data_IF_543969861507
#
_entry.id   IF_543969861507
#
_cell.length_a   1.000
_cell.length_b   1.000
_cell.length_c   1.000
_cell.angle_alpha   90.00
_cell.angle_beta   90.00
_cell.angle_gamma   90.00
#
_symmetry.space_group_name_H-M   'P 1'
#
loop_
_entity.id
_entity.type
_entity.pdbx_description
1 polymer ?
#
# COMPACT_ATOMS: atom_id res chain seq x y z
N UNK A 1 -13.14 2.84 10.31
CA UNK A 1 -12.15 1.80 9.91
C UNK A 1 -10.67 2.64 9.96
N UNK A 2 -9.79 2.34 10.27
CA UNK A 2 -8.17 3.02 10.04
C UNK A 2 -7.58 2.68 8.81
N UNK A 3 -6.59 3.94 7.83
CA UNK A 3 -6.11 3.55 6.83
C UNK A 3 -5.34 2.44 7.06
N UNK A 4 -4.89 2.57 8.53
CA UNK A 4 -3.87 1.40 8.84
C UNK A 4 -3.88 -0.14 8.43
N UNK A 5 -5.45 -0.03 7.89
CA UNK A 5 -5.50 -1.79 7.71
C UNK A 5 -5.25 -2.23 5.90
N UNK A 6 -4.92 -1.17 5.69
CA UNK A 6 -3.87 -1.43 4.31
C UNK A 6 -2.40 -1.35 4.32
N UNK A 7 -2.07 -0.79 4.65
CA UNK A 7 -0.70 -0.71 5.27
C UNK A 7 -0.37 -1.81 6.48
N UNK A 8 -1.21 -2.51 7.01
CA UNK A 8 -0.39 -3.26 8.18
C UNK A 8 -0.99 -4.81 7.17
N UNK A 9 -1.89 -4.57 6.08
CA UNK A 9 -1.88 -6.02 4.83
C UNK A 9 -0.71 -6.24 4.06
N UNK A 10 0.10 -4.69 3.60
CA UNK A 10 0.53 -4.46 3.20
C UNK A 10 2.24 -5.29 3.77
N UNK A 11 2.06 -4.86 4.74
CA UNK A 11 3.23 -5.43 6.02
C UNK A 11 3.00 -6.91 6.38
N UNK A 12 1.97 -7.81 6.00
CA UNK A 12 1.81 -8.99 6.11
C UNK A 12 2.50 -9.49 4.84
N UNK A 13 2.25 -9.56 3.82
CA UNK A 13 2.61 -9.35 3.05
C UNK A 13 3.92 -9.73 2.16
N UNK A 14 4.53 -9.03 2.85
CA UNK A 14 5.88 -8.44 3.05
C UNK A 14 6.70 -9.47 3.84
N UNK A 15 6.51 -9.38 4.94
CA UNK A 15 6.60 -10.91 5.61
C UNK A 15 6.32 -12.26 5.09
N UNK A 16 5.58 -12.06 4.84
CA UNK A 16 5.03 -13.54 4.00
C UNK A 16 5.59 -13.97 2.78
N UNK A 17 6.33 -12.87 2.24
CA UNK A 17 7.51 -13.00 0.80
C UNK A 17 9.29 -13.25 1.83
N UNK A 18 9.12 -13.06 3.13
CA UNK A 18 10.42 -13.17 3.38
C UNK A 18 11.54 -12.10 3.51
N UNK A 19 10.46 -11.03 3.64
CA UNK A 19 10.88 -9.99 3.96
C UNK A 19 11.98 -9.60 2.97
N UNK A 20 11.77 -9.49 1.68
CA UNK A 20 12.35 -8.70 0.25
C UNK A 20 12.90 -7.63 0.88
N UNK A 21 13.79 -6.56 -0.04
CA UNK A 21 13.88 -5.30 0.31
C UNK A 21 13.23 -5.14 -1.46
N UNK A 22 12.00 -4.48 -1.31
CA UNK A 22 11.17 -3.95 -2.53
C UNK A 22 11.91 -2.87 -2.63
N UNK A 23 11.54 -2.36 -4.13
CA UNK A 23 11.89 -1.55 -4.80
C UNK A 23 10.26 -0.32 -4.92
N UNK A 24 10.45 0.48 -4.81
CA UNK A 24 9.25 1.63 -5.03
C UNK A 24 8.38 0.86 -5.79
N UNK A 25 8.63 0.72 -7.11
CA UNK A 25 7.54 0.08 -8.22
C UNK A 25 6.60 -1.32 -7.55
N UNK A 26 7.89 -2.01 -6.67
CA UNK A 26 7.30 -3.10 -6.41
C UNK A 26 6.43 -3.12 -4.72
N UNK A 27 6.51 -1.52 -4.26
CA UNK A 27 5.84 -1.42 -2.81
C UNK A 27 4.69 -1.21 -3.41
N UNK A 28 4.43 -0.41 -4.28
CA UNK A 28 3.32 0.83 -4.75
C UNK A 28 2.21 -0.34 -5.32
N UNK A 29 2.87 -1.66 -6.15
CA UNK A 29 2.15 -2.71 -7.15
C UNK A 29 1.17 -3.50 -5.70
N UNK A 30 2.25 -3.90 -4.48
CA UNK A 30 1.99 -4.56 -3.22
C UNK A 30 0.77 -3.62 -3.28
N UNK A 31 1.01 -2.35 -3.23
CA UNK A 31 -0.14 -1.35 -2.41
C UNK A 31 -1.71 -1.71 -2.81
N UNK A 32 -1.60 -1.47 -4.26
CA UNK A 32 -2.65 -1.48 -5.36
C UNK A 32 -3.70 -2.78 -5.25
N UNK A 33 -2.46 -4.06 -5.13
CA UNK A 33 -3.15 -5.53 -4.79
C UNK A 33 -4.01 -5.33 -3.78
N UNK A 34 -3.29 -4.91 -2.24
CA UNK A 34 -3.87 -4.93 -1.34
C UNK A 34 -4.90 -4.02 -1.48
N UNK A 35 -5.48 -2.81 -1.78
CA UNK A 35 -6.35 -2.18 -2.28
C UNK A 35 -7.72 -3.10 -2.88
N UNK A 36 -7.06 -3.67 -4.05
CA UNK A 36 -8.18 -4.52 -4.73
C UNK A 36 -8.85 -5.59 -3.65
N UNK A 37 -7.83 -6.64 -3.05
CA UNK A 37 -7.91 -6.96 -2.31
C UNK A 37 -9.53 -6.98 -1.21
N UNK A 38 -9.33 -5.33 -0.43
CA UNK A 38 -10.42 -5.10 0.37
C UNK A 38 -11.71 -4.10 -0.33
N UNK A 39 -11.16 -4.60 -1.79
CA UNK A 39 -12.24 -3.90 -2.75
C UNK A 39 -13.73 -5.37 -3.11
N UNK A 40 -12.54 -6.71 -3.62
CA UNK A 40 -13.18 -7.64 -3.48
C UNK A 40 -13.88 -8.32 -2.59
N UNK A 41 -13.52 -8.00 -1.29
CA UNK A 41 -14.20 -7.93 0.02
C UNK A 41 -15.48 -7.11 0.28
N UNK A 42 -15.83 -6.59 -0.35
CA UNK A 42 -17.05 -5.06 0.02
C UNK A 42 -16.44 -4.05 0.95
N UNK A 43 -14.98 -3.82 1.10
CA UNK A 43 -14.24 -3.12 2.00
C UNK A 43 -13.59 -1.45 1.32
N UNK A 44 -13.56 -0.34 2.11
CA UNK A 44 -12.57 -0.01 1.70
C UNK A 44 -12.18 0.89 2.84
N UNK A 45 -11.29 0.12 3.11
CA UNK A 45 -10.41 1.01 4.01
C UNK A 45 -9.58 2.04 4.61
N UNK A 46 -8.91 2.59 2.96
CA UNK A 46 -8.32 3.51 2.79
C UNK A 46 -9.29 4.21 1.63
N UNK A 47 -10.30 5.20 1.91
CA UNK A 47 -11.58 5.55 0.85
C UNK A 47 -10.66 6.53 0.10
N UNK A 48 -9.42 7.13 0.85
CA UNK A 48 -8.85 8.20 0.05
C UNK A 48 -7.79 7.69 -0.94
N UNK A 49 -7.22 6.53 -0.56
CA UNK A 49 -6.67 5.96 -1.12
C UNK A 49 -6.71 5.58 -2.33
N UNK A 50 -7.85 5.06 -2.80
CA UNK A 50 -9.05 4.01 -3.75
C UNK A 50 -9.25 5.48 -4.59
N UNK A 51 -10.02 6.83 -4.05
CA UNK A 51 -10.15 8.22 -4.97
C UNK A 51 -8.80 8.15 -5.91
N UNK A 52 -7.81 8.49 -5.23
CA UNK A 52 -6.71 8.92 -5.68
C UNK A 52 -6.32 7.40 -6.73
N UNK A 53 -6.61 6.71 -6.27
CA UNK A 53 -6.14 5.55 -7.84
C UNK A 53 -7.20 5.58 -9.10
N UNK A 54 -8.54 5.89 -8.44
CA UNK A 54 -9.22 6.21 -9.28
C UNK A 54 -9.43 7.62 -10.18
N UNK A 55 -8.55 8.90 -9.89
CA UNK A 55 -8.33 9.74 -10.28
C UNK A 55 -6.63 9.66 -10.88
N UNK A 56 -5.75 8.29 -11.34
CA UNK A 56 -4.36 8.78 -11.27
C UNK A 56 -3.74 9.55 -10.75
N UNK A 57 -3.63 9.83 -9.93
CA UNK A 57 -2.89 10.76 -9.09
C UNK A 57 -1.75 9.70 -8.72
N UNK A 58 -0.46 9.65 -9.66
CA UNK A 58 0.80 8.75 -9.09
C UNK A 58 1.10 9.49 -7.95
N UNK A 59 1.69 10.77 -7.96
CA UNK A 59 2.00 11.10 -7.10
C UNK A 59 1.98 11.03 -5.58
N UNK A 60 0.09 10.98 -5.30
CA UNK A 60 -0.29 10.81 -4.11
C UNK A 60 -0.04 9.31 -3.80
N UNK A 61 -0.28 8.17 -4.62
CA UNK A 61 0.04 6.96 -4.64
C UNK A 61 1.40 7.11 -4.05
N UNK A 62 2.19 7.06 -4.70
CA UNK A 62 3.82 7.10 -4.69
C UNK A 62 3.83 7.42 -3.47
N UNK A 63 3.48 8.78 -2.79
CA UNK A 63 3.77 9.28 -1.39
C UNK A 63 2.84 8.13 -0.26
N UNK A 64 1.99 7.79 -0.63
CA UNK A 64 1.38 6.86 0.26
C UNK A 64 2.06 5.85 0.38
N UNK A 65 2.80 4.91 -0.63
CA UNK A 65 3.36 3.96 -0.62
C UNK A 65 4.86 4.31 0.14
N UNK A 66 5.23 5.51 0.09
CA UNK A 66 6.31 5.61 0.86
C UNK A 66 6.04 5.46 2.00
N UNK A 67 4.96 5.74 2.56
CA UNK A 67 4.72 5.63 4.09
C UNK A 67 4.79 4.58 4.73
N UNK A 68 4.64 3.11 3.92
CA UNK A 68 4.55 2.20 4.60
C UNK A 68 6.05 1.44 5.35
N UNK A 69 7.11 2.78 5.39
CA UNK A 69 8.08 2.42 6.45
C UNK A 69 8.99 1.92 6.75
N UNK A 70 8.83 1.02 5.14
CA UNK A 70 10.25 0.47 5.26
C UNK A 70 11.08 0.80 5.55
N UNK A 71 11.93 0.62 6.15
CA UNK A 71 13.72 1.17 6.77
C UNK A 71 14.64 1.66 5.37
N UNK A 72 14.45 0.33 4.53
CA UNK A 72 15.18 1.17 3.21
C UNK A 72 14.41 1.83 1.91
N UNK A 73 13.20 1.42 2.24
CA UNK A 73 12.50 2.74 1.22
C UNK A 73 11.92 3.63 1.53
N UNK A 74 12.68 3.91 2.97
CA UNK A 74 12.51 5.37 3.75
C UNK A 74 13.45 5.37 4.98
N UNK A 75 14.56 5.62 4.69
CA UNK A 75 15.29 5.48 6.13
C UNK A 75 15.67 6.71 6.46
N UNK A 76 14.66 6.58 7.83
CA UNK A 76 14.94 7.99 8.71
C UNK A 76 16.11 8.70 9.87
#
# INVERSE_FOLDING_TARGET
MRESAVRVEVTKRWKAAGRPHWSYLATERVCLEVDCYFAELGKNPAPRFREEIERENDSYIRTWAMGCHFDWLNPR
#
